data_IF_469740911275
#
_entry.id   IF_469740911275
#
_cell.length_a   1.000
_cell.length_b   1.000
_cell.length_c   1.000
_cell.angle_alpha   90.00
_cell.angle_beta   90.00
_cell.angle_gamma   90.00
#
_symmetry.space_group_name_H-M   'P 1'
#
loop_
_entity.id
_entity.type
_entity.pdbx_description
1 polymer ?
#
# COMPACT_ATOMS: atom_id res chain seq x y z
N UNK A 1 44.87 -8.26 40.34
CA UNK A 1 43.83 -8.90 39.82
C UNK A 1 41.99 -8.10 40.34
N UNK A 2 42.23 -7.30 41.58
CA UNK A 2 40.47 -6.38 41.45
C UNK A 2 40.23 -5.96 41.03
N UNK A 3 40.72 -4.88 39.72
CA UNK A 3 40.38 -4.19 38.98
C UNK A 3 39.10 -4.59 37.75
N UNK A 4 39.54 -6.40 37.39
CA UNK A 4 39.07 -7.34 36.09
C UNK A 4 37.55 -7.60 36.84
N UNK A 5 37.56 -8.31 38.19
CA UNK A 5 36.52 -8.72 38.56
C UNK A 5 34.88 -7.88 38.32
N UNK A 6 35.61 -6.31 38.67
CA UNK A 6 34.41 -5.21 38.88
C UNK A 6 34.19 -5.22 37.60
N UNK A 7 34.40 -4.70 36.07
CA UNK A 7 34.22 -4.75 35.07
C UNK A 7 33.41 -6.09 34.46
N UNK A 8 33.65 -7.11 34.86
CA UNK A 8 32.79 -8.23 34.36
C UNK A 8 31.21 -8.40 35.17
N UNK A 9 31.17 -7.96 36.42
CA UNK A 9 29.91 -7.80 37.09
C UNK A 9 29.03 -6.12 36.68
N UNK A 10 30.11 -5.18 36.07
CA UNK A 10 29.05 -4.03 35.48
C UNK A 10 28.57 -4.40 34.23
N UNK A 11 29.14 -4.65 33.85
CA UNK A 11 28.57 -5.34 31.95
C UNK A 11 27.32 -6.64 32.36
N UNK A 12 27.31 -7.55 33.27
CA UNK A 12 26.65 -8.32 33.25
C UNK A 12 25.18 -7.74 34.24
N UNK A 13 25.58 -6.71 34.69
CA UNK A 13 24.22 -5.90 35.43
C UNK A 13 23.84 -5.13 34.05
N UNK A 14 24.29 -4.34 33.13
CA UNK A 14 23.56 -3.90 32.61
C UNK A 14 23.21 -4.61 31.40
N UNK A 15 23.61 -6.18 31.15
CA UNK A 15 22.54 -7.00 30.18
C UNK A 15 21.65 -6.97 30.98
N UNK A 16 21.55 -7.53 31.64
CA UNK A 16 20.22 -8.07 32.77
C UNK A 16 19.19 -6.80 32.54
N UNK A 17 19.46 -5.48 32.87
CA UNK A 17 18.62 -4.78 32.74
C UNK A 17 18.19 -4.35 31.10
N UNK A 18 18.99 -4.14 30.12
CA UNK A 18 18.81 -4.30 28.65
C UNK A 18 17.27 -5.53 28.45
N UNK A 19 17.64 -6.79 28.99
CA UNK A 19 16.93 -8.03 28.93
C UNK A 19 15.69 -7.76 30.03
N UNK A 20 15.52 -6.83 31.07
CA UNK A 20 13.97 -6.89 31.72
C UNK A 20 13.48 -5.41 30.79
N UNK A 21 14.17 -4.37 30.74
CA UNK A 21 13.24 -3.45 29.82
C UNK A 21 12.91 -4.12 28.59
N UNK A 22 13.35 -5.35 27.83
CA UNK A 22 12.81 -5.69 25.92
C UNK A 22 11.82 -6.43 26.89
N UNK A 23 11.45 -7.48 27.85
CA UNK A 23 10.60 -8.11 28.53
C UNK A 23 9.08 -7.23 28.76
N UNK A 24 9.59 -6.10 29.62
CA UNK A 24 8.77 -5.19 29.86
C UNK A 24 7.94 -4.28 28.72
N UNK A 25 8.69 -4.19 27.57
CA UNK A 25 8.09 -3.63 26.27
C UNK A 25 7.01 -4.69 25.78
N UNK A 26 7.66 -5.85 25.64
CA UNK A 26 6.76 -7.23 25.21
C UNK A 26 6.06 -7.42 26.12
N UNK A 27 5.65 -7.14 27.11
CA UNK A 27 4.72 -7.29 28.07
C UNK A 27 3.25 -6.41 27.71
N UNK A 28 3.86 -5.16 27.33
CA UNK A 28 2.69 -3.74 27.22
C UNK A 28 2.23 -4.05 25.95
N UNK A 29 2.96 -4.42 24.79
CA UNK A 29 1.89 -5.03 23.59
C UNK A 29 1.53 -6.03 23.52
N UNK A 30 1.55 -6.87 24.27
CA UNK A 30 0.60 -8.09 24.21
C UNK A 30 -0.88 -7.86 24.90
N UNK A 31 -0.45 -6.61 25.93
CA UNK A 31 -2.24 -6.53 27.05
C UNK A 31 -2.49 -5.36 25.85
N UNK A 32 -1.86 -4.51 24.76
CA UNK A 32 -2.74 -3.78 24.27
C UNK A 32 -3.05 -4.68 22.96
N UNK A 33 -2.33 -5.35 22.40
CA UNK A 33 -3.45 -6.11 21.38
C UNK A 33 -4.44 -7.01 21.86
N UNK A 34 -4.37 -7.27 23.07
CA UNK A 34 -5.63 -8.31 23.49
C UNK A 34 -6.82 -7.31 24.00
N UNK A 35 -6.75 -6.22 24.08
CA UNK A 35 -7.56 -4.82 24.26
C UNK A 35 -8.09 -4.57 22.76
N UNK A 36 -7.12 -4.17 22.07
CA UNK A 36 -8.17 -4.01 20.68
C UNK A 36 -9.08 -5.12 20.05
N UNK A 37 -8.12 -6.18 19.90
CA UNK A 37 -9.12 -7.67 19.99
C UNK A 37 -10.38 -7.65 20.63
N UNK A 38 -10.39 -7.76 21.66
CA UNK A 38 -11.66 -7.47 22.83
C UNK A 38 -12.58 -6.30 22.36
N UNK A 39 -12.37 -5.10 22.12
CA UNK A 39 -13.07 -4.07 21.33
C UNK A 39 -13.81 -4.34 20.09
N UNK A 40 -12.55 -4.56 19.23
CA UNK A 40 -13.18 -5.32 17.66
C UNK A 40 -14.33 -6.27 18.08
N UNK A 41 -14.72 -6.84 18.26
CA UNK A 41 -15.34 -8.81 18.87
C UNK A 41 -16.77 -7.68 19.27
N UNK A 42 -16.64 -6.47 19.85
CA UNK A 42 -17.29 -6.12 20.52
C UNK A 42 -18.57 -5.16 19.50
N UNK A 43 -17.76 -4.20 18.61
CA UNK A 43 -17.98 -3.87 17.53
C UNK A 43 -19.27 -4.69 16.30
N UNK A 44 -18.56 -5.73 16.32
CA UNK A 44 -19.18 -6.62 14.71
C UNK A 44 -20.28 -7.01 15.27
N UNK A 45 -20.92 -7.30 16.57
CA UNK A 45 -21.61 -7.66 16.68
C UNK A 45 -22.79 -7.29 16.94
N UNK A 46 -22.63 -5.52 16.98
CA UNK A 46 -23.86 -4.36 17.04
C UNK A 46 -24.21 -3.84 15.76
N UNK A 47 -23.21 -4.27 14.74
CA UNK A 47 -23.99 -3.94 13.56
C UNK A 47 -24.55 -5.14 12.83
N UNK A 48 -24.27 -6.01 12.89
CA UNK A 48 -24.91 -7.63 12.74
C UNK A 48 -26.58 -6.98 13.04
N UNK A 49 -27.08 -6.75 14.32
CA UNK A 49 -28.20 -6.87 14.56
C UNK A 49 -29.02 -5.49 14.14
N UNK A 50 -28.55 -4.87 13.68
CA UNK A 50 -29.62 -3.40 13.63
C UNK A 50 -29.71 -3.42 12.05
N UNK A 51 -29.34 -4.29 10.95
CA UNK A 51 -29.85 -3.98 9.44
C UNK A 51 -30.41 -5.02 8.80
N UNK A 52 -30.60 -6.51 9.42
CA UNK A 52 -31.39 -6.93 8.88
C UNK A 52 -32.75 -7.58 8.96
N UNK A 53 -33.22 -7.13 9.83
CA UNK A 53 -34.98 -7.19 10.63
C UNK A 53 -35.68 -6.08 9.36
N UNK A 54 -35.52 -5.12 8.92
CA UNK A 54 -36.15 -4.32 7.80
C UNK A 54 -36.32 -4.60 6.20
N UNK A 55 -35.18 -5.33 5.79
CA UNK A 55 -34.96 -6.21 4.40
C UNK A 55 -35.88 -7.04 4.16
N UNK A 56 -36.83 -8.10 4.94
CA UNK A 56 -37.80 -8.46 4.78
C UNK A 56 -38.70 -8.66 4.78
N UNK A 57 -39.54 -7.43 5.03
CA UNK A 57 -40.58 -7.06 4.75
C UNK A 57 -41.22 -6.42 3.11
N UNK A 58 -40.09 -5.69 2.44
CA UNK A 58 -40.48 -5.19 1.36
C UNK A 58 -40.51 -6.16 -0.08
N UNK A 59 -39.86 -7.30 0.03
CA UNK A 59 -40.04 -8.42 -0.88
C UNK A 59 -41.22 -8.93 -0.84
N UNK A 60 -42.21 -8.47 0.21
CA UNK A 60 -43.54 -10.09 0.58
C UNK A 60 -44.88 -8.95 -0.70
N UNK A 61 -44.56 -7.71 -0.92
CA UNK A 61 -45.27 -6.87 -1.72
C UNK A 61 -45.37 -7.21 -2.81
N UNK A 62 -44.58 -7.43 -3.57
CA UNK A 62 -44.40 -6.80 -5.29
C UNK A 62 -44.53 -8.32 -5.90
N UNK A 63 -45.39 -9.29 -4.87
CA UNK A 63 -45.40 -10.80 -5.96
C UNK A 63 -46.89 -10.82 -6.23
N UNK A 64 -47.95 -9.61 -5.55
CA UNK A 64 -48.99 -9.92 -5.70
C UNK A 64 -49.79 -8.94 -6.48
N UNK A 65 -49.33 -7.95 -7.29
CA UNK A 65 -49.75 -7.10 -8.24
C UNK A 65 -49.72 -7.61 -9.11
N UNK A 66 -48.38 -8.98 -9.84
CA UNK A 66 -48.09 -8.82 -10.82
C UNK A 66 -49.33 -10.08 -11.87
N UNK A 67 -49.79 -11.05 -10.98
CA UNK A 67 -50.38 -12.24 -11.10
C UNK A 67 -52.01 -11.71 -11.63
N UNK A 68 -52.02 -10.41 -11.75
CA UNK A 68 -54.06 -9.65 -12.00
C UNK A 68 -53.96 -9.43 -13.57
N UNK A 69 -53.33 -9.17 -14.10
CA UNK A 69 -53.13 -8.49 -15.46
C UNK A 69 -52.29 -8.86 -16.99
N UNK A 70 -52.31 -10.26 -17.13
CA UNK A 70 -51.83 -10.53 -18.46
C UNK A 70 -53.18 -11.95 -19.12
N UNK A 71 -53.99 -11.87 -20.01
CA UNK A 71 -54.80 -12.89 -20.78
C UNK A 71 -53.58 -14.35 -21.39
N UNK A 72 -54.32 -15.18 -20.79
CA UNK A 72 -54.16 -16.61 -21.82
C UNK A 72 -52.57 -17.00 -22.88
N UNK A 73 -51.70 -17.10 -22.54
CA UNK A 73 -50.61 -17.76 -23.43
C UNK A 73 -50.50 -18.98 -23.36
N UNK A 74 -50.74 -19.69 -24.57
CA UNK A 74 -51.02 -21.28 -25.41
C UNK A 74 -49.46 -21.77 -24.93
N UNK A 75 -49.73 -22.88 -24.13
CA UNK A 75 -48.72 -23.85 -23.99
C UNK A 75 -48.20 -24.25 -25.47
N UNK A 76 -46.79 -24.23 -24.99
CA UNK A 76 -45.71 -24.66 -26.47
C UNK A 76 -44.86 -25.50 -25.10
N UNK A 77 -45.20 -26.95 -25.16
CA UNK A 77 -43.50 -27.30 -23.96
C UNK A 77 -42.49 -27.21 -24.91
N UNK A 78 -41.25 -26.59 -24.31
CA UNK A 78 -40.24 -26.80 -24.43
C UNK A 78 -39.54 -26.71 -22.95
N UNK A 79 -38.21 -27.59 -23.35
CA UNK A 79 -37.60 -28.19 -22.17
C UNK A 79 -37.27 -27.05 -21.10
N UNK A 80 -37.32 -27.38 -19.88
CA UNK A 80 -36.22 -27.02 -18.74
C UNK A 80 -35.01 -27.09 -18.84
N UNK A 81 -34.28 -26.00 -18.79
CA UNK A 81 -32.46 -25.52 -18.51
C UNK A 81 -32.30 -24.26 -18.12
N UNK A 82 -31.97 -24.27 -16.79
CA UNK A 82 -31.18 -23.68 -16.33
C UNK A 82 -30.85 -22.25 -16.62
N UNK A 83 -31.82 -21.37 -15.83
CA UNK A 83 -30.79 -20.23 -16.13
C UNK A 83 -30.91 -18.74 -14.84
N UNK A 84 -30.74 -19.23 -13.96
CA UNK A 84 -30.86 -18.36 -12.42
C UNK A 84 -29.71 -18.67 -12.19
N UNK A 85 -28.78 -18.97 -12.03
CA UNK A 85 -27.15 -18.99 -11.55
C UNK A 85 -26.29 -18.48 -12.05
N UNK A 86 -26.62 -17.35 -12.82
CA UNK A 86 -25.01 -17.16 -13.50
C UNK A 86 -24.72 -15.82 -13.41
N UNK A 87 -25.85 -14.72 -12.49
CA UNK A 87 -25.99 -13.87 -11.97
C UNK A 87 -25.46 -13.73 -10.67
N UNK A 88 -26.41 -14.80 -9.69
CA UNK A 88 -25.86 -15.03 -8.55
C UNK A 88 -24.61 -15.25 -8.26
N UNK A 89 -23.73 -16.17 -9.16
CA UNK A 89 -22.49 -16.28 -9.04
C UNK A 89 -21.45 -15.31 -9.66
N UNK A 90 -21.71 -14.56 -10.52
CA UNK A 90 -21.19 -13.05 -10.75
C UNK A 90 -20.80 -11.83 -9.53
N UNK A 91 -21.97 -11.62 -8.78
CA UNK A 91 -21.89 -10.71 -7.75
C UNK A 91 -21.18 -11.10 -6.17
N UNK A 92 -21.24 -12.85 -6.67
CA UNK A 92 -20.18 -13.48 -5.01
C UNK A 92 -18.60 -13.25 -5.80
N UNK A 93 -18.14 -13.62 -7.29
CA UNK A 93 -17.33 -13.28 -7.91
C UNK A 93 -16.47 -11.81 -7.42
N UNK A 94 -17.18 -10.77 -7.59
CA UNK A 94 -16.85 -9.25 -7.73
C UNK A 94 -16.74 -9.45 -6.12
N UNK A 95 -17.67 -9.87 -5.08
CA UNK A 95 -17.56 -9.60 -3.67
C UNK A 95 -15.66 -10.24 -3.14
N UNK A 96 -16.00 -11.68 -3.65
CA UNK A 96 -14.81 -12.29 -3.31
C UNK A 96 -13.30 -11.65 -3.72
N UNK A 97 -13.31 -11.28 -5.07
CA UNK A 97 -12.38 -10.02 -5.39
C UNK A 97 -11.58 -8.95 -4.37
N UNK A 98 -12.77 -8.27 -4.22
CA UNK A 98 -12.44 -7.10 -3.69
C UNK A 98 -12.29 -7.09 -2.10
N UNK A 99 -12.69 -8.50 -1.55
CA UNK A 99 -11.96 -8.90 0.16
C UNK A 99 -11.03 -9.20 -0.47
N UNK A 100 -10.54 -10.50 -1.26
CA UNK A 100 -9.22 -10.51 -1.24
C UNK A 100 -7.61 -9.21 -1.81
N UNK A 101 -8.43 -8.23 -2.62
CA UNK A 101 -7.69 -7.32 -3.05
C UNK A 101 -7.35 -6.37 -1.17
N UNK A 102 -8.47 -6.31 -1.06
CA UNK A 102 -8.48 -5.82 0.67
C UNK A 102 -7.47 -6.26 1.80
N UNK A 103 -7.52 -7.77 1.80
CA UNK A 103 -6.83 -8.62 2.72
C UNK A 103 -5.27 -8.90 2.16
N UNK A 104 -5.22 -8.79 0.86
CA UNK A 104 -3.91 -8.61 -0.10
C UNK A 104 -3.74 -7.12 0.58
N UNK A 105 -3.58 -6.17 0.64
CA UNK A 105 -3.29 -4.82 0.85
C UNK A 105 -3.06 -4.78 2.38
N UNK A 106 -3.91 -5.09 3.13
CA UNK A 106 -3.64 -5.07 4.73
C UNK A 106 -2.08 -6.03 5.18
N UNK A 107 -2.33 -6.99 4.33
CA UNK A 107 -0.95 -8.28 4.66
C UNK A 107 0.46 -7.64 3.69
N UNK A 108 0.18 -6.83 3.32
CA UNK A 108 1.47 -5.95 2.38
C UNK A 108 1.89 -4.43 3.24
N UNK A 109 1.06 -4.22 3.90
CA UNK A 109 1.13 -2.86 4.62
C UNK A 109 2.34 -3.48 5.81
N UNK A 110 1.14 -4.64 6.24
CA UNK A 110 1.64 -5.08 7.89
C UNK A 110 3.11 -5.67 7.53
N UNK A 111 3.57 -6.82 6.50
CA UNK A 111 4.64 -7.54 5.99
C UNK A 111 5.86 -6.13 5.48
N UNK A 112 5.50 -4.99 5.13
CA UNK A 112 6.43 -3.88 4.84
C UNK A 112 6.57 -2.84 6.16
N UNK A 113 5.59 -2.94 7.36
CA UNK A 113 5.77 -2.41 8.06
C UNK A 113 6.95 -2.99 9.37
N UNK A 114 6.52 -4.36 10.00
CA UNK A 114 7.73 -5.09 10.05
C UNK A 114 9.12 -5.14 9.09
N UNK A 115 9.45 -5.20 7.97
CA UNK A 115 10.36 -4.83 6.98
C UNK A 115 10.95 -3.58 8.01
N UNK A 116 10.50 -2.64 7.40
CA UNK A 116 10.45 -1.13 8.37
C UNK A 116 11.09 -1.05 9.86
N UNK A 117 10.45 -1.97 10.76
CA UNK A 117 10.82 -2.37 12.12
C UNK A 117 11.95 -2.77 12.29
N UNK A 118 12.37 -4.10 11.29
CA UNK A 118 13.56 -4.70 11.32
C UNK A 118 15.33 -3.42 11.12
N UNK A 119 15.26 -2.55 10.41
CA UNK A 119 16.16 -1.77 9.93
C UNK A 119 16.39 -0.83 11.32
N UNK A 120 17.89 -0.51 11.38
CA UNK A 120 18.01 0.14 12.90
C UNK A 120 18.60 1.65 12.59
N UNK A 121 18.40 2.52 13.40
CA UNK A 121 18.14 3.39 13.40
C UNK A 121 19.76 4.19 12.80
N UNK A 122 20.82 3.56 12.79
CA UNK A 122 21.96 3.10 11.63
C UNK A 122 21.33 3.38 10.40
N UNK A 123 20.79 2.41 10.03
CA UNK A 123 20.51 2.36 8.56
C UNK A 123 19.64 3.37 8.07
N UNK A 124 18.62 4.26 9.00
CA UNK A 124 17.69 4.78 8.46
C UNK A 124 18.62 5.72 8.67
N UNK A 125 19.46 6.35 9.20
CA UNK A 125 20.59 7.69 9.19
C UNK A 125 21.26 8.13 8.02
N UNK A 126 21.89 6.86 7.78
CA UNK A 126 22.25 6.67 6.66
C UNK A 126 21.50 6.83 5.47
N UNK A 127 20.38 6.06 5.25
CA UNK A 127 19.56 6.64 4.20
C UNK A 127 18.73 7.82 4.15
N UNK A 128 18.83 8.74 5.07
CA UNK A 128 18.77 9.56 5.31
C UNK A 128 19.66 10.71 4.77
N UNK A 129 20.98 10.48 5.20
CA UNK A 129 22.18 11.27 4.32
C UNK A 129 22.09 10.89 2.69
N UNK A 130 21.99 9.76 2.88
CA UNK A 130 22.06 9.58 1.00
C UNK A 130 20.77 10.55 0.30
N UNK A 131 19.25 10.60 1.05
CA UNK A 131 18.26 11.25 -0.11
C UNK A 131 18.01 12.70 0.69
N UNK A 132 18.96 12.93 1.53
CA UNK A 132 18.42 15.09 1.52
C UNK A 132 19.25 15.41 0.90
N UNK A 133 20.57 15.41 -0.08
CA UNK A 133 21.10 16.13 -1.17
C UNK A 133 20.50 15.77 -2.25
N UNK A 134 19.47 14.61 -2.46
CA UNK A 134 18.70 14.65 -3.88
C UNK A 134 17.54 15.59 -3.57
N UNK A 135 17.02 16.02 -2.48
CA UNK A 135 15.62 16.70 -2.32
C UNK A 135 15.78 18.13 -1.68
N UNK A 136 16.84 18.10 -1.22
CA UNK A 136 17.36 19.54 -0.80
C UNK A 136 16.69 20.91 -1.36
N UNK A 137 15.97 21.30 -0.59
CA UNK A 137 15.42 22.92 -1.42
C UNK A 137 14.33 22.87 -2.52
N UNK A 138 14.08 21.58 -2.36
CA UNK A 138 12.69 20.93 -3.43
C UNK A 138 11.77 20.59 -2.47
N UNK A 139 10.54 20.46 -3.04
CA UNK A 139 9.65 19.95 -2.37
C UNK A 139 8.80 18.81 -1.68
N UNK A 140 9.79 18.08 -2.13
CA UNK A 140 9.85 16.45 -1.22
C UNK A 140 10.64 16.82 -0.37
N UNK A 141 11.49 17.60 -0.07
CA UNK A 141 12.69 17.51 1.47
C UNK A 141 11.37 17.53 2.24
N UNK A 142 10.29 17.88 2.59
CA UNK A 142 9.20 17.75 3.66
C UNK A 142 8.38 16.57 3.80
N UNK A 143 8.82 15.52 2.75
CA UNK A 143 8.19 14.49 2.56
C UNK A 143 9.53 13.18 3.31
N UNK A 144 10.50 13.33 3.43
CA UNK A 144 11.53 12.85 3.90
C UNK A 144 11.37 12.03 4.95
N UNK A 145 11.25 12.68 6.35
CA UNK A 145 10.35 11.82 7.27
C UNK A 145 9.45 10.74 7.40
N UNK A 146 9.02 10.81 6.60
CA UNK A 146 7.57 9.86 6.14
C UNK A 146 8.59 8.83 5.49
N UNK A 147 8.92 9.18 4.18
CA UNK A 147 9.80 8.19 3.59
C UNK A 147 10.51 7.33 4.31
N UNK A 148 11.62 7.83 5.29
CA UNK A 148 12.12 7.23 5.81
C UNK A 148 11.48 5.61 7.04
N UNK A 149 9.93 6.01 7.10
CA UNK A 149 9.61 5.06 7.91
C UNK A 149 9.12 3.66 6.69
N UNK A 150 9.28 4.11 5.41
CA UNK A 150 9.25 2.50 4.39
C UNK A 150 10.11 1.66 4.68
N UNK A 151 10.17 0.87 4.54
CA UNK A 151 11.21 -0.50 3.72
C UNK A 151 11.74 0.53 2.67
N UNK A 152 13.47 0.35 2.84
CA UNK A 152 14.36 0.60 1.81
C UNK A 152 14.03 0.62 0.21
N UNK A 153 13.53 -0.77 -0.18
CA UNK A 153 13.31 -0.59 -1.55
C UNK A 153 12.06 0.22 -1.84
N UNK A 154 11.24 0.63 -1.20
CA UNK A 154 9.70 1.27 -1.09
C UNK A 154 10.27 2.45 -1.14
N UNK A 155 11.17 3.26 -0.46
CA UNK A 155 12.04 4.56 -0.06
C UNK A 155 12.58 4.77 -1.14
N UNK A 156 13.33 3.90 -1.73
CA UNK A 156 14.49 3.58 -2.87
C UNK A 156 13.47 4.15 -4.28
N UNK A 157 12.18 3.56 -4.54
CA UNK A 157 11.80 3.82 -5.19
C UNK A 157 10.64 5.34 -5.24
N UNK A 158 10.22 5.64 -4.29
CA UNK A 158 9.49 6.89 -4.06
C UNK A 158 10.35 7.67 -4.43
N UNK A 159 11.84 8.29 -4.03
CA UNK A 159 12.65 8.95 -4.44
C UNK A 159 12.74 9.15 -5.86
N UNK A 160 13.16 7.77 -6.81
CA UNK A 160 13.52 7.36 -7.93
C UNK A 160 12.09 7.90 -9.09
N UNK A 161 11.00 7.75 -8.88
CA UNK A 161 9.93 7.77 -9.63
C UNK A 161 9.71 9.41 -8.95
N UNK A 162 9.62 9.76 -8.12
CA UNK A 162 9.53 11.01 -7.21
C UNK A 162 10.79 12.32 -8.49
N UNK A 163 11.60 11.69 -8.51
CA UNK A 163 12.84 12.19 -9.86
C UNK A 163 11.78 12.48 -10.93
N UNK A 164 11.56 11.39 -11.12
CA UNK A 164 11.36 11.14 -13.21
C UNK A 164 10.14 11.87 -13.34
N UNK A 165 9.06 11.50 -12.29
CA UNK A 165 7.79 12.48 -13.04
C UNK A 165 7.74 14.24 -12.42
N UNK A 166 8.32 14.13 -11.42
CA UNK A 166 7.72 15.89 -10.77
C UNK A 166 9.33 16.17 -10.98
N UNK A 167 10.69 15.87 -11.08
CA UNK A 167 11.63 16.58 -10.66
C UNK A 167 11.75 16.72 -9.14
N UNK A 168 11.47 15.47 -8.65
CA UNK A 168 11.20 15.85 -7.06
C UNK A 168 10.08 16.75 -6.20
N UNK A 169 9.16 17.08 -7.25
CA UNK A 169 8.01 18.14 -6.66
C UNK A 169 7.64 19.45 -7.77
N UNK A 170 8.68 19.76 -8.14
CA UNK A 170 9.22 21.01 -8.87
C UNK A 170 7.88 21.11 -9.96
N UNK A 171 7.48 20.16 -10.42
CA UNK A 171 6.29 20.08 -11.04
C UNK A 171 5.23 19.05 -10.43
N UNK A 172 3.83 19.66 -10.12
CA UNK A 172 3.09 18.53 -9.31
C UNK A 172 1.70 19.40 -9.93
N UNK A 173 0.69 18.40 -9.28
CA UNK A 173 -0.85 18.90 -10.37
C UNK A 173 -1.08 19.77 -8.96
N UNK A 174 -1.84 21.01 -9.59
CA UNK A 174 -2.30 21.67 -8.66
C UNK A 174 -4.06 22.10 -8.56
N UNK A 175 -4.38 22.33 -7.07
CA UNK A 175 -5.91 22.11 -7.05
C UNK A 175 -6.53 23.18 -6.29
N UNK A 176 -7.14 24.72 -7.06
CA UNK A 176 -7.38 25.46 -6.26
C UNK A 176 -6.12 26.70 -5.97
N UNK A 177 -4.98 26.58 -6.61
CA UNK A 177 -3.64 27.18 -6.62
C UNK A 177 -2.94 26.37 -5.01
N UNK A 178 -3.17 25.49 -4.97
CA UNK A 178 -2.44 24.76 -3.95
C UNK A 178 -1.51 23.29 -4.53
N UNK A 179 -0.51 22.95 -4.14
CA UNK A 179 0.16 21.54 -4.35
C UNK A 179 -0.64 20.72 -3.78
N UNK A 180 -0.46 19.93 -4.64
CA UNK A 180 -1.29 18.72 -4.48
C UNK A 180 -0.67 17.16 -3.71
N UNK A 181 0.59 17.88 -3.68
CA UNK A 181 1.70 16.70 -3.04
C UNK A 181 2.26 14.99 -3.99
N UNK A 182 1.39 15.53 -4.79
CA UNK A 182 1.79 13.83 -5.97
C UNK A 182 2.58 14.35 -7.01
N UNK A 183 3.84 13.64 -6.68
CA UNK A 183 5.29 13.84 -7.18
C UNK A 183 5.41 12.74 -7.75
N UNK A 184 4.70 11.84 -8.22
CA UNK A 184 5.12 10.51 -8.90
C UNK A 184 3.92 10.07 -10.22
N UNK A 185 3.14 10.89 -10.59
CA UNK A 185 1.83 10.70 -11.03
C UNK A 185 0.86 9.89 -10.96
N UNK A 186 0.96 9.89 -9.71
CA UNK A 186 -0.53 8.73 -9.53
C UNK A 186 -1.67 8.95 -9.32
N UNK A 187 -2.40 8.49 -9.90
CA UNK A 187 -4.57 8.06 -10.37
C UNK A 187 -4.59 7.62 -9.62
N UNK A 188 -5.40 7.19 -8.62
CA UNK A 188 -5.81 6.72 -7.39
C UNK A 188 -7.04 8.24 -7.02
N UNK A 189 -7.61 7.70 -6.00
CA UNK A 189 -9.34 7.91 -5.93
C UNK A 189 -9.17 9.10 -4.64
N UNK A 190 -8.31 9.68 -4.35
CA UNK A 190 -7.71 10.57 -3.73
C UNK A 190 -7.98 12.43 -4.21
N UNK A 191 -9.48 12.78 -3.74
CA UNK A 191 -9.68 13.99 -4.17
C UNK A 191 -8.83 14.59 -5.35
N UNK A 192 -9.46 13.88 -6.44
CA UNK A 192 -8.70 14.18 -8.14
C UNK A 192 -8.91 15.37 -8.28
N UNK A 193 -7.84 15.69 -9.13
CA UNK A 193 -7.80 16.48 -10.18
C UNK A 193 -8.92 16.73 -11.33
N UNK A 194 -9.38 17.79 -11.95
CA UNK A 194 -10.10 17.65 -13.36
C UNK A 194 -8.82 16.59 -14.25
N UNK A 195 -7.72 16.49 -14.72
CA UNK A 195 -7.10 15.79 -15.30
C UNK A 195 -6.89 14.54 -14.87
N UNK A 196 -7.38 14.42 -13.30
CA UNK A 196 -7.51 12.63 -13.00
C UNK A 196 -6.35 12.23 -12.14
N UNK A 197 -5.75 13.38 -11.53
CA UNK A 197 -4.47 13.13 -10.79
C UNK A 197 -4.98 13.50 -9.62
N UNK A 198 -4.64 12.12 -8.57
CA UNK A 198 -4.96 12.42 -7.18
C UNK A 198 -4.50 13.85 -6.26
N UNK A 199 -5.30 14.33 -5.55
CA UNK A 199 -4.20 15.58 -4.96
C UNK A 199 -4.59 15.38 -3.32
N UNK A 200 -3.59 15.09 -2.79
CA UNK A 200 -3.79 14.69 -1.30
C UNK A 200 -3.19 16.10 -0.44
N UNK A 201 -3.56 15.86 0.76
CA UNK A 201 -3.88 16.79 1.53
C UNK A 201 -2.72 17.26 2.49
N UNK A 202 -1.67 16.24 2.37
CA UNK A 202 -0.64 16.28 2.94
C UNK A 202 0.51 15.74 2.21
N UNK A 203 2.20 15.60 2.86
CA UNK A 203 3.19 15.11 2.82
C UNK A 203 3.05 14.03 2.78
N UNK A 204 2.56 13.53 4.27
CA UNK A 204 2.66 12.56 4.97
C UNK A 204 1.25 11.31 4.30
N UNK A 205 0.17 12.34 4.02
CA UNK A 205 -0.83 11.50 3.14
C UNK A 205 -0.03 10.70 1.61
N UNK A 206 0.49 11.32 1.32
CA UNK A 206 0.80 11.15 -0.16
C UNK A 206 1.99 10.07 -0.36
N UNK A 207 2.81 10.23 1.01
CA UNK A 207 3.78 9.23 1.36
C UNK A 207 3.15 7.82 1.48
N UNK A 208 2.44 7.95 2.22
CA UNK A 208 1.29 6.83 2.53
C UNK A 208 0.43 6.24 1.69
N UNK A 209 0.32 7.07 0.99
CA UNK A 209 -0.65 6.03 -0.44
C UNK A 209 0.05 5.86 -1.27
N UNK A 210 1.18 6.61 -2.12
CA UNK A 210 1.80 5.88 -3.05
C UNK A 210 3.16 5.28 -2.82
N UNK A 211 3.58 4.78 -1.05
CA UNK A 211 4.38 4.15 -0.49
C UNK A 211 3.72 3.04 -0.52
N UNK A 212 2.41 2.79 -0.12
CA UNK A 212 1.54 1.67 0.07
C UNK A 212 1.03 0.82 -1.38
N UNK A 213 0.90 1.78 -2.23
CA UNK A 213 1.19 1.07 -3.87
C UNK A 213 2.40 0.20 -4.12
N UNK A 214 3.46 1.10 -3.95
CA UNK A 214 4.98 0.35 -4.41
C UNK A 214 5.22 -0.63 -3.23
N UNK A 215 4.85 -0.78 -2.07
CA UNK A 215 4.89 -1.84 -1.24
C UNK A 215 4.41 -2.74 -1.67
N UNK A 216 3.16 -2.55 -2.56
CA UNK A 216 2.39 -3.85 -2.95
C UNK A 216 2.66 -3.95 -3.96
N UNK A 217 3.18 -3.80 -5.28
CA UNK A 217 4.09 -3.72 -6.01
C UNK A 217 5.24 -4.71 -6.16
N UNK A 218 6.09 -4.21 -5.13
CA UNK A 218 7.47 -4.95 -4.62
C UNK A 218 6.96 -6.11 -4.10
N UNK A 219 5.72 -6.52 -3.27
CA UNK A 219 5.01 -7.59 -2.76
C UNK A 219 4.90 -8.37 -3.77
N UNK A 220 4.45 -7.88 -4.73
CA UNK A 220 4.27 -9.05 -6.40
C UNK A 220 5.66 -9.02 -7.22
N UNK A 221 6.78 -9.32 -6.37
CA UNK A 221 8.35 -8.94 -6.95
C UNK A 221 8.28 -8.20 -8.14
N UNK A 222 7.82 -6.63 -8.09
CA UNK A 222 8.53 -5.77 -8.67
C UNK A 222 9.45 -4.99 -8.31
N UNK A 223 10.59 -5.22 -7.53
CA UNK A 223 11.86 -4.74 -6.93
C UNK A 223 12.43 -4.51 -7.63
N UNK A 224 12.95 -4.45 -9.07
CA UNK A 224 14.26 -3.38 -9.63
C UNK A 224 13.38 -2.88 -10.47
N UNK A 225 13.99 -1.81 -10.82
CA UNK A 225 13.17 -0.66 -11.76
C UNK A 225 12.55 -0.99 -13.10
N UNK A 226 13.47 -2.16 -13.71
CA UNK A 226 13.00 -2.98 -15.07
C UNK A 226 11.47 -3.53 -15.13
N UNK A 227 11.51 -3.92 -13.74
CA UNK A 227 10.05 -5.23 -13.45
C UNK A 227 9.05 -3.61 -12.56
N UNK A 228 9.54 -2.81 -11.93
CA UNK A 228 8.79 -1.34 -11.55
C UNK A 228 7.79 -0.64 -12.84
N UNK A 229 8.25 -0.87 -14.33
CA UNK A 229 7.82 -0.66 -14.95
C UNK A 229 6.55 0.03 -15.29
N UNK A 230 5.44 -1.62 -14.33
CA UNK A 230 4.51 -1.16 -14.31
C UNK A 230 4.11 -0.25 -13.76
N UNK A 231 4.25 0.45 -12.97
CA UNK A 231 3.98 1.82 -12.34
C UNK A 231 3.47 2.88 -13.42
N UNK A 232 4.61 2.89 -14.63
CA UNK A 232 4.15 3.45 -15.83
C UNK A 232 3.13 3.40 -16.80
N UNK A 233 3.17 1.65 -17.34
CA UNK A 233 2.23 1.52 -18.06
C UNK A 233 1.38 0.53 -17.91
N UNK A 234 1.34 0.36 -16.53
CA UNK A 234 0.43 -0.79 -15.89
C UNK A 234 1.47 -2.65 -16.67
N UNK A 235 0.50 -3.16 -16.34
CA UNK A 235 1.25 -4.50 -17.12
C UNK A 235 1.32 -4.74 -18.89
N UNK A 236 0.66 -3.79 -19.14
CA UNK A 236 1.12 -3.35 -21.00
C UNK A 236 1.75 -2.16 -21.34
N UNK A 237 2.98 -2.41 -21.78
CA UNK A 237 3.49 -1.00 -22.28
C UNK A 237 3.28 -1.53 -24.05
N UNK A 238 2.54 -1.70 -24.69
CA UNK A 238 1.81 -1.86 -25.77
C UNK A 238 1.79 -0.33 -26.43
N UNK A 239 1.21 0.47 -25.64
CA UNK A 239 1.18 2.30 -26.11
C UNK A 239 2.51 3.10 -26.41
N UNK A 240 3.54 2.46 -25.30
CA UNK A 240 4.37 3.32 -24.99
C UNK A 240 5.71 3.22 -26.35
N UNK A 241 6.65 3.89 -27.17
CA UNK A 241 7.43 3.78 -27.83
C UNK A 241 8.92 2.89 -26.83
N UNK A 242 9.59 1.91 -27.52
CA UNK A 242 10.65 1.34 -26.47
C UNK A 242 11.47 2.32 -26.00
N UNK A 243 11.74 3.03 -26.79
CA UNK A 243 13.40 4.05 -26.14
C UNK A 243 12.61 5.19 -24.87
N UNK A 244 11.20 5.36 -24.75
CA UNK A 244 10.58 6.12 -23.81
C UNK A 244 10.70 4.97 -22.42
N UNK A 245 10.57 3.79 -22.58
CA UNK A 245 10.69 2.77 -21.75
C UNK A 245 11.70 2.29 -21.09
N UNK A 246 12.82 2.28 -22.29
CA UNK A 246 14.34 1.89 -21.91
C UNK A 246 14.98 3.43 -20.47
N UNK A 247 13.99 4.60 -21.52
CA UNK A 247 14.50 6.00 -21.06
C UNK A 247 13.83 5.94 -18.91
N UNK A 248 12.99 5.42 -19.23
CA UNK A 248 12.11 5.84 -17.63
C UNK A 248 12.62 4.92 -17.15
N UNK A 249 13.14 3.71 -17.28
CA UNK A 249 13.57 2.48 -16.62
C UNK A 249 15.03 3.50 -16.10
N UNK A 250 16.09 3.56 -17.14
CA UNK A 250 17.49 4.39 -16.61
C UNK A 250 17.37 5.67 -15.75
N UNK A 251 16.22 6.54 -15.86
CA UNK A 251 16.01 7.41 -15.03
C UNK A 251 15.46 6.88 -13.82
N UNK A 252 14.68 6.06 -13.60
CA UNK A 252 14.61 5.43 -11.95
C UNK A 252 15.75 5.20 -11.45
N UNK A 253 16.39 4.17 -12.24
CA UNK A 253 17.87 3.17 -11.67
C UNK A 253 18.91 4.01 -10.78
N UNK A 254 18.84 5.24 -11.30
CA UNK A 254 19.85 6.47 -10.92
C UNK A 254 19.81 6.63 -9.02
N UNK A 255 18.72 6.86 -8.92
CA UNK A 255 18.66 7.30 -7.96
C UNK A 255 17.98 5.91 -6.72
N UNK A 256 17.18 4.58 -7.76
CA UNK A 256 17.10 4.08 -7.15
C UNK A 256 18.19 2.59 -6.29
N UNK A 257 19.64 2.18 -7.27
CA UNK A 257 20.15 1.93 -6.70
C UNK A 257 21.65 2.73 -6.04
N UNK A 258 21.53 4.32 -6.07
CA UNK A 258 21.93 5.02 -5.30
C UNK A 258 21.85 4.78 -3.77
N UNK A 259 20.65 5.06 -3.67
CA UNK A 259 19.89 4.65 -2.06
C UNK A 259 19.51 2.71 -1.81
N UNK A 260 19.37 1.96 -2.76
CA UNK A 260 19.89 0.51 -2.21
C UNK A 260 20.79 -0.17 -3.23
N UNK A 261 22.27 0.07 -2.65
CA UNK A 261 23.75 -0.56 -3.33
C UNK A 261 23.46 -1.86 -3.00
N UNK A 262 22.87 -2.62 -1.83
CA UNK A 262 22.90 -3.97 -2.13
C UNK A 262 22.22 -4.93 -3.13
N UNK A 263 21.01 -4.04 -3.52
CA UNK A 263 20.14 -4.38 -4.40
C UNK A 263 20.89 -4.22 -5.89
N UNK A 264 22.10 -4.93 -6.28
CA UNK A 264 22.47 -4.47 -7.15
C UNK A 264 22.31 -5.11 -8.40
N UNK A 265 22.35 -4.41 -9.80
CA UNK A 265 22.05 -5.09 -10.78
C UNK A 265 22.54 -6.51 -11.39
N UNK A 266 21.91 -7.23 -11.52
CA UNK A 266 22.61 -8.19 -12.10
C UNK A 266 23.20 -8.11 -13.24
N UNK A 267 24.67 -7.88 -13.26
CA UNK A 267 25.98 -7.71 -14.70
C UNK A 267 25.31 -8.32 -15.22
N UNK A 268 25.22 -6.83 -16.69
CA UNK A 268 24.43 -6.57 -17.72
C UNK A 268 26.06 -8.05 -18.57
N UNK A 269 25.14 -9.23 -18.91
CA UNK A 269 26.22 -9.90 -18.89
C UNK A 269 26.35 -9.57 -20.72
N UNK A 270 26.97 -9.11 -21.31
CA UNK A 270 27.35 -8.55 -22.32
C UNK A 270 26.85 -9.57 -23.51
N UNK A 271 25.73 -9.36 -24.05
CA UNK A 271 24.95 -10.11 -25.36
C UNK A 271 26.27 -9.87 -26.27
#
# INVERSE_FOLDING_TARGET
>A
MKKTAVKITSKNRQKKLKLALKARKIRKRNKNAKLIGTEAKKFDKAIIKRNILPLLILFSGCLIFYASNHPKFSIIEKPEDTFTNSALVLENKEAQNERQAANSTEIALIASANAAENETDADKNALRERILPLVAGKPMEAMVDEILKQDKIVAAFLVGIGMKESNYGKYSPKKNGKDCYNYWGYRGQENQTASGYSCFDSPEHAVQVVGGRIAELVSYGHDTPEKMIVWKCGYSCAGHGDGNVKKWIADVSINFYKLNPEHKFPAVTKL
#
